data_IF_761630716958
#
_entry.id   IF_761630716958
#
_cell.length_a   1.000
_cell.length_b   1.000
_cell.length_c   1.000
_cell.angle_alpha   90.00
_cell.angle_beta   90.00
_cell.angle_gamma   90.00
#
_symmetry.space_group_name_H-M   'P 1'
#
loop_
_entity.id
_entity.type
_entity.pdbx_description
1 polymer ?
#
# COMPACT_ATOMS: atom_id res chain seq x y z
N UNK A 1 13.02 -1.67 9.76
CA UNK A 1 13.33 -1.79 8.79
C UNK A 1 13.16 -0.82 8.00
N UNK A 2 14.22 -0.47 6.73
CA UNK A 2 13.90 1.05 6.36
C UNK A 2 12.90 0.80 4.60
N UNK A 3 11.37 0.54 4.98
CA UNK A 3 11.15 0.46 4.01
C UNK A 3 10.50 2.10 3.21
N UNK A 4 10.75 2.43 2.12
CA UNK A 4 10.61 2.97 1.14
C UNK A 4 9.18 3.59 0.82
N UNK A 5 9.07 4.82 0.83
CA UNK A 5 8.11 5.55 0.46
C UNK A 5 7.24 4.78 -0.65
N UNK A 6 8.22 4.45 -1.55
CA UNK A 6 7.99 3.82 -2.90
C UNK A 6 7.07 2.42 -2.66
N UNK A 7 7.90 1.20 -1.85
CA UNK A 7 7.42 0.18 -1.45
C UNK A 7 6.26 0.35 -0.49
N UNK A 8 5.92 1.01 0.04
CA UNK A 8 4.62 1.68 1.08
C UNK A 8 3.85 1.45 -0.09
N UNK A 9 4.02 2.85 -0.93
CA UNK A 9 2.89 2.62 -2.27
C UNK A 9 2.34 1.77 -2.74
N UNK A 10 3.48 1.22 -3.20
CA UNK A 10 3.25 -0.55 -4.28
C UNK A 10 2.40 -1.46 -3.52
N UNK A 11 2.76 -2.13 -2.20
CA UNK A 11 2.01 -2.32 -0.59
C UNK A 11 0.59 -2.07 -0.71
N UNK A 12 0.18 -0.94 -0.86
CA UNK A 12 -1.29 -0.11 -0.43
C UNK A 12 -2.15 -0.20 -1.81
N UNK A 13 -1.34 0.17 -3.17
CA UNK A 13 -1.70 -0.13 -4.19
C UNK A 13 -2.42 -1.26 -4.59
N UNK A 14 -1.80 -2.31 -4.06
CA UNK A 14 -1.72 -3.86 -4.55
C UNK A 14 -2.86 -4.03 -3.51
N UNK A 15 -3.01 -4.30 -2.91
CA UNK A 15 -3.85 -4.52 -1.42
C UNK A 15 -5.59 -3.74 -1.98
N UNK A 16 -5.12 -2.25 -2.30
CA UNK A 16 -6.68 -1.87 -3.03
C UNK A 16 -7.02 -2.55 -3.68
N UNK A 17 -6.24 -2.73 -4.75
CA UNK A 17 -6.49 -3.75 -5.70
C UNK A 17 -7.05 -5.03 -5.51
N UNK A 18 -6.84 -5.14 -4.46
CA UNK A 18 -7.54 -6.60 -4.54
C UNK A 18 -6.81 -7.82 -4.55
N UNK A 19 -5.28 -7.32 -4.18
CA UNK A 19 -3.97 -8.73 -4.17
C UNK A 19 -4.45 -9.00 -2.36
N UNK A 20 -3.74 -10.66 -2.46
CA UNK A 20 -4.30 -10.76 -1.04
C UNK A 20 -2.62 -10.56 -0.06
N UNK A 21 -2.35 -10.27 1.06
CA UNK A 21 -1.46 -9.80 2.17
C UNK A 21 -0.18 -11.27 1.35
N UNK A 22 -0.51 -12.18 1.60
CA UNK A 22 0.27 -13.49 1.32
C UNK A 22 0.74 -13.05 -0.38
N UNK A 23 0.07 -12.57 -1.41
CA UNK A 23 0.75 -12.45 -2.81
C UNK A 23 1.55 -11.45 -2.81
N UNK A 24 1.26 -10.14 -2.44
CA UNK A 24 1.98 -9.07 -1.80
C UNK A 24 2.96 -9.11 -1.15
N UNK A 25 2.89 -9.84 0.13
CA UNK A 25 4.68 -10.41 0.97
C UNK A 25 5.73 -10.90 -0.03
N UNK A 26 5.10 -12.02 -0.97
CA UNK A 26 5.81 -12.79 -1.51
C UNK A 26 6.43 -11.76 -3.43
N UNK A 27 6.05 -10.80 -3.70
CA UNK A 27 6.82 -9.42 -4.65
C UNK A 27 7.76 -9.06 -3.85
N UNK A 28 6.81 -8.77 -2.69
CA UNK A 28 7.82 -7.39 -1.75
C UNK A 28 9.11 -7.91 -1.15
N UNK A 29 9.00 -9.27 -1.04
CA UNK A 29 10.33 -9.82 -0.15
C UNK A 29 10.22 -9.48 1.22
N UNK A 30 8.84 -9.30 1.74
CA UNK A 30 8.47 -9.07 3.32
C UNK A 30 7.37 -9.90 3.72
N UNK A 31 7.53 -10.37 5.15
CA UNK A 31 7.04 -10.76 5.87
C UNK A 31 4.81 -10.68 5.74
N UNK A 32 4.08 -11.30 5.34
CA UNK A 32 3.14 -11.61 5.48
C UNK A 32 2.36 -9.95 6.68
N UNK A 33 3.00 -10.42 7.92
CA UNK A 33 2.78 -9.41 8.78
C UNK A 33 3.03 -7.89 8.80
N UNK A 34 4.26 -7.92 7.92
CA UNK A 34 4.95 -6.89 8.10
C UNK A 34 3.45 -6.05 7.14
N UNK A 35 3.15 -6.72 5.99
CA UNK A 35 2.70 -6.24 4.57
C UNK A 35 1.43 -5.89 4.91
N UNK A 36 0.81 -6.45 6.23
CA UNK A 36 -0.86 -6.60 7.11
C UNK A 36 -0.48 -5.15 7.49
N UNK A 37 0.58 -4.73 8.27
CA UNK A 37 0.28 -3.87 9.53
C UNK A 37 0.75 -2.62 8.10
N UNK A 38 1.37 -2.64 7.43
CA UNK A 38 1.43 -1.62 6.21
C UNK A 38 0.45 -1.01 5.85
N UNK A 39 -0.46 -1.95 5.28
CA UNK A 39 -1.44 -1.90 5.08
C UNK A 39 -2.86 -1.69 5.82
N UNK A 40 -2.68 -1.57 6.94
CA UNK A 40 -3.82 -1.77 7.97
C UNK A 40 -3.31 0.02 8.27
N UNK A 41 -2.15 0.62 8.45
CA UNK A 41 -2.05 1.92 8.76
C UNK A 41 -2.67 3.04 7.60
N UNK A 42 -2.77 1.95 6.46
CA UNK A 42 -3.37 3.28 5.29
C UNK A 42 -5.00 2.69 5.45
N UNK A 43 -5.68 1.74 6.20
CA UNK A 43 -7.11 1.29 6.21
C UNK A 43 -7.62 -0.39 6.27
N UNK A 44 -6.60 -0.97 5.87
CA UNK A 44 -6.83 -2.19 5.43
C UNK A 44 -7.87 -3.11 6.72
N UNK A 45 -8.73 -3.95 6.63
CA UNK A 45 -9.07 -4.58 5.61
C UNK A 45 -10.20 -3.69 4.49
N UNK A 46 -10.08 -2.57 5.28
CA UNK A 46 -11.55 -1.43 4.47
C UNK A 46 -10.49 -1.20 3.09
N UNK A 47 -10.54 -1.54 2.14
CA UNK A 47 -10.72 -1.77 0.60
C UNK A 47 -11.09 -0.05 -0.38
N UNK A 48 -12.38 0.41 0.42
CA UNK A 48 -12.48 1.99 -0.09
C UNK A 48 -11.25 2.97 0.62
N UNK A 49 -10.95 2.45 1.96
CA UNK A 49 -10.38 3.38 2.60
C UNK A 49 -8.89 3.73 1.81
N UNK A 50 -8.31 2.22 1.52
CA UNK A 50 -7.21 2.11 0.74
C UNK A 50 -6.93 2.31 -0.67
N UNK A 51 -8.10 2.74 -1.68
CA UNK A 51 -8.54 3.52 -2.60
C UNK A 51 -8.17 4.98 -2.01
N UNK A 52 -9.04 5.13 -1.54
CA UNK A 52 -9.02 6.90 -1.09
C UNK A 52 -7.46 7.16 -1.14
N UNK A 53 -6.60 6.00 0.20
CA UNK A 53 -5.08 6.61 0.60
C UNK A 53 -4.46 6.67 -0.68
N UNK A 54 -4.62 5.31 -1.83
CA UNK A 54 -3.80 5.46 -2.94
C UNK A 54 -4.17 6.78 -3.85
N UNK A 55 -5.33 7.38 -4.18
CA UNK A 55 -5.97 8.38 -4.68
C UNK A 55 -4.83 9.43 -3.74
N UNK A 56 -5.22 9.51 -3.03
CA UNK A 56 -4.29 10.79 -2.29
C UNK A 56 -2.53 10.52 -2.60
N UNK A 57 -2.39 9.64 -2.40
CA UNK A 57 -0.75 9.47 -2.16
C UNK A 57 -0.56 9.92 -4.21
N UNK A 58 -1.33 9.89 -5.15
CA UNK A 58 -1.48 9.91 -6.50
C UNK A 58 -1.39 11.27 -7.01
N UNK A 59 -1.95 12.24 -6.20
CA UNK A 59 -2.66 12.83 -6.46
C UNK A 59 -1.61 14.43 -5.58
N UNK A 60 -0.72 13.70 -4.42
CA UNK A 60 0.10 14.68 -4.11
C UNK A 60 1.19 14.65 -4.55
N UNK A 61 1.35 14.52 -5.74
CA UNK A 61 2.53 14.71 -6.76
C UNK A 61 2.32 16.34 -7.50
N UNK A 62 2.86 17.39 -6.95
CA UNK A 62 2.42 18.39 -7.43
C UNK A 62 2.31 18.95 -9.10
N UNK A 63 1.52 18.88 -9.40
CA UNK A 63 1.28 19.32 -11.07
C UNK A 63 2.36 20.46 -11.61
N UNK A 64 3.24 20.15 -11.38
CA UNK A 64 4.04 21.34 -12.08
C UNK A 64 3.68 21.70 -13.07
N UNK A 65 3.35 22.99 -12.70
CA UNK A 65 2.96 24.23 -13.16
C UNK A 65 4.05 24.84 -14.48
#
# INVERSE_FOLDING_TARGET
>A
MNITTDTRNMIVTMLAEGSPVWYVAGMVNMRSHDVYVIGREAGYPDKAELRRAVWAARNRIPQAA
#
